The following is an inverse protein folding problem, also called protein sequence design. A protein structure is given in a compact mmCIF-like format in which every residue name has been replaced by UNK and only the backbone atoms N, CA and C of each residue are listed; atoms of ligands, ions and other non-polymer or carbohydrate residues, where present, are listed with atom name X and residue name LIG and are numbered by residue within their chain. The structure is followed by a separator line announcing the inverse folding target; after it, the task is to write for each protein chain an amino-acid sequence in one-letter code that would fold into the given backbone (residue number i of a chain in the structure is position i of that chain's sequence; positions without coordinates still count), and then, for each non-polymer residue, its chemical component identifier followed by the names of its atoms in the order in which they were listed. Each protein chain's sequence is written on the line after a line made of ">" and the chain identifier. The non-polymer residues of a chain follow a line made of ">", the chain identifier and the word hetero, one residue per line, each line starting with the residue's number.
data_IF_292045992718
#
_entry.id   IF_292045992718
#
_cell.length_a   1.000
_cell.length_b   1.000
_cell.length_c   1.000
_cell.angle_alpha   90.00
_cell.angle_beta   90.00
_cell.angle_gamma   90.00
#
_symmetry.space_group_name_H-M   'P 1'
#
loop_
_entity.id
_entity.type
_entity.pdbx_description
1 polymer ?
#
# COMPACT_ATOMS: atom_id res chain seq x y z
N UNK A 1 -31.04 7.20 -0.11
CA UNK A 1 -31.31 5.91 0.14
C UNK A 1 -29.95 5.50 -1.30
N UNK A 2 -30.08 6.19 -1.78
CA UNK A 2 -28.96 5.76 -3.43
C UNK A 2 -27.62 6.10 -3.64
N UNK A 3 -27.27 6.78 -2.77
CA UNK A 3 -25.31 6.76 -2.62
C UNK A 3 -24.99 5.66 -1.93
N UNK A 4 -25.51 5.15 -0.50
CA UNK A 4 -24.93 3.77 -0.04
C UNK A 4 -25.12 2.59 -0.92
N UNK A 5 -25.89 2.65 -2.03
CA UNK A 5 -26.52 0.90 -2.84
C UNK A 5 -25.24 1.64 -3.99
N UNK A 6 -24.98 2.12 -4.31
CA UNK A 6 -24.21 2.93 -5.31
C UNK A 6 -22.56 2.39 -4.94
N UNK A 7 -22.36 2.65 -3.93
CA UNK A 7 -20.80 2.48 -2.91
C UNK A 7 -20.39 1.91 -1.59
N UNK A 8 -21.17 0.36 -2.23
CA UNK A 8 -21.37 -0.26 -0.86
C UNK A 8 -19.87 -1.15 -0.47
N UNK A 9 -19.21 -1.12 -1.75
CA UNK A 9 -17.62 -1.91 -1.48
C UNK A 9 -17.31 -0.59 -1.33
N UNK A 10 -17.28 -0.05 -1.30
CA UNK A 10 -16.34 1.41 -0.94
C UNK A 10 -16.33 1.68 -0.02
N UNK A 11 -17.19 1.83 0.66
CA UNK A 11 -18.00 2.07 2.10
C UNK A 11 -17.62 0.67 3.39
N UNK A 12 -17.61 -0.53 2.59
CA UNK A 12 -16.97 -1.49 3.08
C UNK A 12 -15.46 -1.36 3.73
N UNK A 13 -15.25 -1.34 2.23
CA UNK A 13 -13.86 -0.93 2.55
C UNK A 13 -13.25 0.02 3.30
N UNK A 14 -14.07 1.30 3.37
CA UNK A 14 -13.63 2.33 4.08
C UNK A 14 -13.63 1.95 5.63
N UNK A 15 -14.05 1.12 6.11
CA UNK A 15 -14.33 0.61 7.17
C UNK A 15 -13.30 -0.17 7.75
N UNK A 16 -13.45 -1.36 6.85
CA UNK A 16 -12.69 -2.81 6.97
C UNK A 16 -11.37 -2.16 6.79
N UNK A 17 -10.66 -1.31 6.23
CA UNK A 17 -9.59 -1.10 6.33
C UNK A 17 -8.96 -0.74 7.20
N UNK A 18 -9.36 0.62 8.14
CA UNK A 18 -8.62 1.19 9.32
C UNK A 18 -9.32 0.22 10.11
N UNK A 19 -10.09 -0.94 10.61
CA UNK A 19 -10.77 -1.26 11.48
C UNK A 19 -9.20 -2.60 11.86
N UNK A 20 -8.69 -3.01 10.63
CA UNK A 20 -7.79 -4.11 10.64
C UNK A 20 -6.70 -2.98 10.86
N UNK A 21 -6.29 -1.89 10.14
CA UNK A 21 -4.58 -1.27 9.78
C UNK A 21 -4.42 -0.11 11.37
N UNK A 22 -5.40 0.22 11.90
CA UNK A 22 -5.65 0.90 12.66
C UNK A 22 -6.30 0.53 14.21
N UNK A 23 -7.38 0.01 14.10
CA UNK A 23 -7.81 -0.38 15.46
C UNK A 23 -7.43 -1.93 15.78
N UNK A 24 -6.55 -2.31 15.07
CA UNK A 24 -5.85 -3.77 14.95
C UNK A 24 -7.06 -4.92 15.09
N UNK A 25 -8.07 -5.04 14.73
CA UNK A 25 -9.11 -5.89 14.98
C UNK A 25 -8.87 -7.32 14.75
N UNK A 26 -7.51 -7.68 13.97
CA UNK A 26 -6.96 -8.68 13.46
C UNK A 26 -6.79 -9.16 14.94
N UNK A 27 -6.43 -8.33 15.77
CA UNK A 27 -5.77 -9.06 17.13
C UNK A 27 -6.69 -9.77 18.07
N UNK A 28 -8.09 -9.57 17.91
CA UNK A 28 -8.94 -10.55 18.83
C UNK A 28 -9.37 -12.33 18.07
N UNK A 29 -8.97 -11.97 16.42
CA UNK A 29 -8.80 -13.37 16.01
C UNK A 29 -7.42 -13.86 16.14
N UNK A 30 -6.19 -13.50 16.27
CA UNK A 30 -4.86 -13.86 16.85
C UNK A 30 -5.39 -14.50 18.15
N UNK A 31 -5.86 -13.75 19.21
CA UNK A 31 -6.47 -14.41 20.78
C UNK A 31 -7.30 -15.18 20.27
N UNK A 32 -7.97 -15.50 19.73
CA UNK A 32 -9.21 -16.73 19.57
C UNK A 32 -8.27 -17.97 18.80
N UNK A 33 -7.20 -17.91 18.32
CA UNK A 33 -6.36 -18.90 17.55
C UNK A 33 -5.54 -19.13 18.62
N UNK A 34 -4.69 -17.97 19.69
CA UNK A 34 -3.86 -18.60 20.25
C UNK A 34 -4.41 -19.60 21.34
N UNK A 35 -5.74 -19.41 22.08
CA UNK A 35 -6.32 -20.10 22.84
C UNK A 35 -6.65 -21.60 22.07
N UNK A 36 -6.77 -21.91 20.82
CA UNK A 36 -7.07 -23.05 20.58
C UNK A 36 -5.97 -23.86 20.23
N UNK A 37 -5.13 -23.31 19.69
CA UNK A 37 -3.22 -23.77 19.54
C UNK A 37 -2.31 -23.82 20.72
N UNK A 38 -2.80 -23.00 21.52
CA UNK A 38 -1.87 -23.07 22.97
C UNK A 38 -0.08 -22.69 22.45
N UNK A 39 -0.25 -21.44 21.37
CA UNK A 39 0.43 -20.78 21.14
C UNK A 39 0.77 -19.00 21.04
N UNK A 40 1.51 -18.73 21.48
CA UNK A 40 1.31 -17.03 21.87
C UNK A 40 1.27 -15.92 20.79
N UNK A 41 0.14 -16.25 19.93
CA UNK A 41 0.17 -15.38 18.61
C UNK A 41 -0.03 -13.83 18.63
N UNK A 42 -0.17 -13.78 19.51
CA UNK A 42 -0.43 -11.73 19.55
C UNK A 42 0.49 -11.55 20.17
N UNK A 43 1.41 -12.23 21.04
CA UNK A 43 2.72 -11.01 20.71
C UNK A 43 3.71 -10.87 19.43
N UNK A 44 3.40 -11.91 18.68
CA UNK A 44 4.20 -11.87 17.11
C UNK A 44 3.41 -11.02 16.36
N UNK A 45 4.26 -9.37 16.22
CA UNK A 45 4.47 -8.51 15.18
C UNK A 45 3.87 -8.67 14.02
N UNK A 46 4.43 -9.49 13.33
CA UNK A 46 4.45 -10.45 12.14
C UNK A 46 3.18 -11.13 11.86
N UNK A 47 2.56 -11.97 12.87
CA UNK A 47 1.16 -12.45 13.10
C UNK A 47 0.44 -11.40 13.18
N UNK A 48 0.57 -9.90 13.68
CA UNK A 48 -0.34 -9.25 13.82
C UNK A 48 -0.65 -8.15 12.45
N UNK A 49 0.83 -8.28 11.96
CA UNK A 49 0.88 -7.60 10.59
C UNK A 49 0.12 -8.26 9.52
N UNK A 50 0.57 -9.51 9.31
CA UNK A 50 -0.61 -10.41 8.49
C UNK A 50 -1.83 -10.47 8.44
N UNK A 51 -2.44 -10.47 10.00
CA UNK A 51 -3.81 -9.74 9.81
C UNK A 51 -4.37 -9.13 9.73
N UNK A 52 -3.53 -7.80 9.95
CA UNK A 52 -3.97 -6.09 9.37
C UNK A 52 -4.13 -6.28 8.16
N UNK A 53 -3.15 -7.00 6.46
CA UNK A 53 -3.09 -7.06 5.45
C UNK A 53 -3.87 -8.07 4.75
N UNK A 54 -4.14 -9.11 5.28
CA UNK A 54 -4.68 -10.37 5.11
C UNK A 54 -5.91 -10.51 4.45
N UNK A 55 -6.61 -9.75 5.35
CA UNK A 55 -8.39 -9.91 5.68
C UNK A 55 -8.62 -8.60 4.57
N UNK A 56 -8.20 -7.37 4.16
CA UNK A 56 -8.24 -6.16 3.77
C UNK A 56 -8.08 -6.48 2.27
N UNK A 57 -6.86 -7.09 2.12
CA UNK A 57 -6.76 -7.26 0.84
C UNK A 57 -7.28 -8.15 0.08
N UNK A 58 -7.63 -9.63 0.64
CA UNK A 58 -8.56 -10.32 0.07
C UNK A 58 -9.67 -10.00 0.02
N UNK A 59 -10.72 -8.92 0.77
CA UNK A 59 -11.58 -8.48 0.13
C UNK A 59 -11.56 -7.28 -0.47
N UNK A 60 -10.78 -6.59 -0.52
CA UNK A 60 -10.41 -5.82 -1.55
C UNK A 60 -10.10 -5.92 -3.03
N UNK A 61 -9.57 -6.83 -3.07
CA UNK A 61 -8.94 -8.05 -4.37
C UNK A 61 -10.41 -8.73 -4.94
N UNK A 62 -11.82 -9.17 -4.08
CA UNK A 62 -12.76 -10.07 -4.34
C UNK A 62 -13.63 -8.98 -4.64
N UNK A 63 -13.72 -7.61 -4.10
CA UNK A 63 -14.50 -6.54 -4.63
C UNK A 63 -14.81 -5.58 -5.84
N UNK A 64 -13.07 -5.49 -5.83
CA UNK A 64 -12.72 -4.49 -6.86
C UNK A 64 -11.72 -5.57 -8.14
N UNK A 65 -11.84 -6.92 -8.21
CA UNK A 65 -11.32 -7.90 -9.15
C UNK A 65 -11.52 -7.35 -11.19
N UNK A 66 -12.89 -6.57 -11.32
CA UNK A 66 -13.20 -6.10 -12.38
C UNK A 66 -12.43 -5.47 -12.76
N UNK A 67 -12.33 -4.14 -12.15
CA UNK A 67 -11.70 -3.17 -11.95
C UNK A 67 -10.16 -2.99 -12.30
N UNK A 68 -9.31 -3.98 -11.36
CA UNK A 68 -7.68 -4.83 -11.34
C UNK A 68 -8.05 -4.95 -12.54
N UNK A 69 -8.76 -6.29 -13.32
CA UNK A 69 -8.67 -7.02 -14.50
C UNK A 69 -8.75 -5.77 -15.77
N UNK A 70 -9.33 -4.89 -15.34
CA UNK A 70 -9.99 -4.23 -16.53
C UNK A 70 -8.73 -2.81 -16.27
N UNK A 71 -8.12 -2.68 -15.60
CA UNK A 71 -7.03 -1.56 -15.47
C UNK A 71 -5.80 -2.08 -16.25
N UNK A 72 -5.87 -3.59 -16.57
CA UNK A 72 -5.03 -4.25 -17.14
C UNK A 72 -4.89 -3.58 -19.35
N UNK A 73 -5.99 -3.35 -19.46
CA UNK A 73 -5.84 -2.82 -20.59
C UNK A 73 -5.18 -1.52 -21.13
N UNK A 74 -4.73 -0.73 -19.91
CA UNK A 74 -4.08 0.46 -19.84
C UNK A 74 -2.42 -0.54 -21.07
N UNK A 75 -1.69 -1.51 -20.67
CA UNK A 75 -0.79 -2.36 -21.14
C UNK A 75 -1.07 -2.37 -22.94
N UNK A 76 -2.42 -3.30 -23.46
CA UNK A 76 -2.48 -2.81 -24.80
C UNK A 76 -2.00 -2.75 -25.78
N UNK A 77 -1.57 -1.40 -25.47
CA UNK A 77 -0.89 -0.17 -26.25
C UNK A 77 0.77 0.28 -25.89
N UNK A 78 1.50 -0.06 -26.46
CA UNK A 78 2.53 0.24 -26.32
C UNK A 78 3.82 -0.58 -25.28
N UNK A 79 3.27 -1.56 -24.85
CA UNK A 79 3.26 -2.93 -24.04
C UNK A 79 4.76 -2.38 -23.20
N UNK A 80 5.57 -2.52 -24.26
CA UNK A 80 6.81 -2.58 -23.66
C UNK A 80 7.50 -1.00 -23.11
N UNK A 81 6.90 -0.06 -23.57
CA UNK A 81 7.34 1.19 -23.11
C UNK A 81 6.44 1.56 -21.94
N UNK A 82 5.53 0.94 -21.32
CA UNK A 82 4.91 0.82 -20.00
C UNK A 82 5.12 -0.42 -19.13
N UNK A 83 5.66 -1.47 -19.72
CA UNK A 83 6.42 -2.13 -18.81
C UNK A 83 7.97 -1.58 -18.18
N UNK A 84 8.55 -0.97 -19.05
CA UNK A 84 10.13 -0.77 -18.79
C UNK A 84 9.70 0.55 -18.01
N UNK A 85 8.69 1.35 -18.09
CA UNK A 85 8.46 2.46 -17.32
C UNK A 85 8.55 2.35 -16.19
N UNK A 86 7.82 0.66 -15.55
CA UNK A 86 7.65 0.91 -14.18
C UNK A 86 8.93 0.84 -13.21
N UNK A 87 9.95 -0.54 -13.56
CA UNK A 87 11.10 0.07 -13.16
C UNK A 87 11.89 1.32 -13.25
N UNK A 88 11.99 2.31 -14.19
CA UNK A 88 12.12 3.26 -14.21
C UNK A 88 11.60 4.47 -13.24
N UNK A 89 10.34 4.27 -13.10
CA UNK A 89 9.60 5.51 -11.89
C UNK A 89 10.11 4.55 -9.99
N UNK A 90 10.44 3.08 -10.15
CA UNK A 90 10.87 3.06 -8.77
C UNK A 90 12.28 3.44 -8.54
N UNK A 91 13.31 3.21 -9.39
CA UNK A 91 14.53 4.02 -9.56
C UNK A 91 14.59 5.56 -9.24
N UNK A 92 13.57 6.10 -10.52
CA UNK A 92 13.10 7.74 -9.71
C UNK A 92 13.10 7.47 -7.97
N UNK A 93 11.98 7.14 -7.72
CA UNK A 93 11.25 6.92 -6.13
C UNK A 93 12.62 6.77 -5.51
N UNK A 94 13.25 5.95 -5.49
CA UNK A 94 14.19 5.26 -4.95
C UNK A 94 15.48 6.72 -4.71
N UNK A 95 15.86 7.15 -5.75
CA UNK A 95 16.71 7.98 -5.63
C UNK A 95 16.33 9.41 -5.45
N UNK A 96 14.52 9.59 -5.60
CA UNK A 96 14.38 10.89 -4.79
C UNK A 96 14.41 10.89 -2.80
N UNK A 97 13.91 9.63 -2.72
CA UNK A 97 14.39 9.24 -1.18
C UNK A 97 15.55 8.93 -0.53
N UNK A 98 16.42 8.92 -1.19
CA UNK A 98 17.80 8.58 -0.80
C UNK A 98 18.48 10.73 -1.07
N UNK A 99 18.28 10.70 -1.77
CA UNK A 99 18.36 12.51 -1.91
C UNK A 99 17.91 13.46 -0.41
N UNK A 100 16.57 13.08 -0.39
CA UNK A 100 16.45 13.67 0.72
C UNK A 100 16.89 13.31 2.11
N UNK A 101 16.37 12.09 2.26
CA UNK A 101 17.71 11.19 2.94
C UNK A 101 19.18 11.77 3.53
N UNK A 102 20.08 12.05 2.57
CA UNK A 102 21.14 12.43 2.67
C UNK A 102 20.85 13.92 2.87
N UNK A 103 20.05 14.94 2.63
CA UNK A 103 20.04 16.21 2.33
C UNK A 103 19.54 16.64 3.73
N UNK A 104 18.52 15.57 4.34
CA UNK A 104 18.18 16.27 6.05
C UNK A 104 19.28 15.51 6.80
N UNK A 105 19.88 14.67 6.19
CA UNK A 105 21.26 13.94 7.37
C UNK A 105 20.46 13.23 7.85
N UNK A 106 19.23 12.22 7.90
CA UNK A 106 18.70 11.50 8.24
C UNK A 106 18.89 9.98 8.10
N UNK A 107 18.38 8.87 8.70
CA UNK A 107 18.17 7.78 8.46
C UNK A 107 16.97 7.19 7.72
N UNK A 108 16.58 5.63 7.80
CA UNK A 108 15.58 5.40 7.10
C UNK A 108 14.59 5.45 8.40
N UNK A 109 13.06 5.77 7.79
CA UNK A 109 12.19 5.85 8.98
C UNK A 109 12.14 5.00 9.89
N UNK A 110 11.57 5.52 10.70
CA UNK A 110 11.02 4.13 11.60
C UNK A 110 10.10 3.22 11.42
N UNK A 111 8.81 3.69 10.73
CA UNK A 111 7.88 2.72 10.19
C UNK A 111 8.66 1.34 9.15
N UNK A 112 9.40 2.16 8.14
CA UNK A 112 10.14 1.28 7.31
C UNK A 112 10.92 0.65 8.03
N UNK A 113 11.57 0.75 9.11
CA UNK A 113 12.82 0.20 10.00
C UNK A 113 12.18 -1.13 10.96
N UNK A 114 11.02 -0.60 11.15
CA UNK A 114 9.84 -1.71 12.37
C UNK A 114 9.66 -2.71 10.97
N UNK A 115 8.72 -2.67 10.05
CA UNK A 115 8.71 -3.46 8.47
C UNK A 115 9.76 -4.35 8.56
N UNK A 116 10.89 -3.51 8.00
CA UNK A 116 11.54 -4.62 7.78
C UNK A 116 12.32 -5.33 8.94
N UNK A 117 12.97 -4.83 9.89
CA UNK A 117 12.64 -6.04 10.92
C UNK A 117 11.98 -7.14 11.54
N UNK A 118 10.52 -7.10 11.15
CA UNK A 118 9.33 -7.65 11.21
C UNK A 118 9.30 -9.11 10.39
N UNK A 119 10.09 -8.92 9.19
CA UNK A 119 10.20 -9.46 7.85
C UNK A 119 11.39 -10.40 8.01
N UNK A 120 12.67 -9.33 8.92
CA UNK A 120 14.13 -10.55 8.59
C UNK A 120 14.37 -11.98 9.33
N UNK A 121 13.30 -12.10 10.31
CA UNK A 121 13.58 -13.48 10.94
C UNK A 121 12.21 -14.40 9.87
N UNK A 122 11.75 -14.16 8.84
CA UNK A 122 10.62 -14.71 8.84
C UNK A 122 11.01 -14.78 7.01
N UNK A 123 10.61 -15.94 6.48
CA UNK A 123 11.14 -16.71 5.16
C UNK A 123 10.80 -15.28 4.17
N UNK A 124 11.86 -14.99 3.20
CA UNK A 124 11.40 -14.16 2.68
C UNK A 124 10.01 -14.47 1.71
N UNK A 125 9.87 -15.71 1.19
CA UNK A 125 8.66 -15.78 0.25
C UNK A 125 7.27 -14.90 1.02
N UNK A 126 7.00 -15.53 2.78
CA UNK A 126 6.18 -14.85 3.15
C UNK A 126 5.99 -13.18 3.58
N UNK A 127 7.54 -12.47 3.49
CA UNK A 127 7.51 -11.10 3.80
C UNK A 127 7.39 -10.57 2.61
N UNK A 128 7.26 -10.90 1.26
CA UNK A 128 7.63 -10.49 0.07
C UNK A 128 5.98 -10.86 -0.34
N UNK A 129 4.99 -11.77 0.50
CA UNK A 129 4.32 -11.89 0.05
C UNK A 129 2.94 -10.73 0.77
N UNK A 130 3.61 -10.65 2.05
CA UNK A 130 3.05 -9.47 2.39
C UNK A 130 3.09 -8.43 2.78
N UNK A 131 4.21 -7.74 2.77
CA UNK A 131 4.60 -6.57 2.52
C UNK A 131 5.05 -5.91 1.02
N UNK A 132 5.73 -7.29 0.45
CA UNK A 132 6.09 -6.81 -0.69
C UNK A 132 4.90 -6.37 -1.85
N UNK A 133 3.65 -7.31 -1.59
CA UNK A 133 2.44 -7.56 -2.30
C UNK A 133 1.65 -7.24 -1.71
N UNK A 134 0.78 -7.87 -0.90
CA UNK A 134 -0.54 -7.63 -0.12
C UNK A 134 -0.52 -6.28 0.18
N UNK A 135 0.41 -5.63 1.21
CA UNK A 135 0.26 -4.01 1.55
C UNK A 135 0.17 -3.35 0.32
N UNK A 136 1.11 -2.98 -0.94
CA UNK A 136 1.25 -2.27 -1.99
C UNK A 136 -0.55 -2.17 -2.57
N UNK A 137 -1.11 -3.68 -2.50
CA UNK A 137 -2.10 -3.99 -2.94
C UNK A 137 -3.17 -3.29 -2.41
N UNK A 138 -3.37 -3.36 -1.36
CA UNK A 138 -4.69 -2.92 -0.27
C UNK A 138 -4.73 -1.72 -0.43
N UNK A 139 -3.45 -0.84 -0.23
CA UNK A 139 -3.31 0.50 -0.40
C UNK A 139 -3.49 1.13 -1.71
N UNK A 140 -3.27 0.63 -3.11
CA UNK A 140 -3.53 1.24 -3.92
C UNK A 140 -4.87 1.13 -4.23
N UNK A 141 -5.85 0.09 -4.01
CA UNK A 141 -7.37 0.08 -3.97
C UNK A 141 -8.00 1.03 -2.96
N UNK A 142 -7.49 1.25 -1.65
CA UNK A 142 -7.66 2.34 -0.83
C UNK A 142 -7.79 3.57 -1.47
N UNK A 143 -6.47 4.38 -1.42
CA UNK A 143 -6.13 4.96 -1.52
C UNK A 143 -6.27 5.75 -3.44
N UNK A 144 -5.85 4.98 -4.59
CA UNK A 144 -5.98 5.22 -6.04
C UNK A 144 -7.09 5.28 -6.47
N UNK A 145 -7.73 3.79 -6.13
CA UNK A 145 -9.12 3.46 -6.70
C UNK A 145 -10.44 4.08 -6.08
N UNK A 146 -10.36 3.92 -4.14
CA UNK A 146 -11.45 4.70 -3.46
C UNK A 146 -11.07 5.74 -3.70
N UNK A 147 -10.31 6.65 -2.70
CA UNK A 147 -10.58 7.94 -2.20
C UNK A 147 -10.14 8.81 -3.42
N UNK A 148 -8.92 8.45 -4.28
CA UNK A 148 -8.85 9.36 -5.21
C UNK A 148 -9.88 8.99 -6.51
N UNK A 149 -10.26 8.23 -7.17
CA UNK A 149 -10.62 7.89 -7.98
C UNK A 149 -12.12 7.51 -7.96
N UNK A 150 -12.96 7.12 -7.14
CA UNK A 150 -14.13 7.08 -6.53
C UNK A 150 -14.85 8.73 -6.19
N UNK A 151 -14.09 8.97 -5.02
CA UNK A 151 -14.26 10.35 -4.48
C UNK A 151 -14.08 11.75 -5.19
N UNK A 152 -13.49 11.56 -6.53
CA UNK A 152 -13.06 12.36 -6.92
C UNK A 152 -14.42 13.12 -8.66
N UNK A 153 -15.28 12.05 -8.20
CA UNK A 153 -16.46 12.27 -8.47
C UNK A 153 -17.62 13.23 -7.91
N UNK A 154 -16.93 13.89 -6.46
CA UNK A 154 -17.71 14.22 -5.80
C UNK A 154 -17.30 15.74 -5.44
N UNK A 155 -15.80 15.98 -5.22
CA UNK A 155 -15.40 17.57 -5.29
C UNK A 155 -14.00 17.21 -6.11
N UNK A 156 -14.07 16.76 -7.26
CA UNK A 156 -13.02 17.02 -8.23
C UNK A 156 -11.54 15.93 -7.99
N UNK A 157 -10.87 15.64 -9.01
CA UNK A 157 -9.25 15.30 -9.15
C UNK A 157 -8.85 15.96 -8.33
N UNK A 158 -8.22 17.05 -8.51
CA UNK A 158 -7.24 17.85 -7.53
C UNK A 158 -7.36 17.61 -6.24
N UNK A 159 -8.56 17.78 -5.61
CA UNK A 159 -9.05 17.70 -4.29
C UNK A 159 -8.75 15.98 -3.63
N UNK A 160 -9.56 15.44 -4.37
CA UNK A 160 -9.28 13.89 -4.20
C UNK A 160 -7.90 13.52 -4.19
N UNK A 161 -7.13 14.06 -5.02
CA UNK A 161 -5.55 13.38 -5.07
C UNK A 161 -4.85 14.01 -3.94
N UNK A 162 -4.98 15.48 -3.32
CA UNK A 162 -4.44 16.26 -2.59
C UNK A 162 -4.75 15.15 -0.94
N UNK A 163 -6.19 14.71 -0.70
CA UNK A 163 -6.58 14.21 0.51
C UNK A 163 -6.10 12.76 0.16
N UNK A 164 -6.30 11.88 -0.85
CA UNK A 164 -5.56 10.95 -0.81
C UNK A 164 -3.92 10.80 -0.76
N UNK A 165 -2.95 12.01 -0.93
CA UNK A 165 -1.36 12.36 -0.61
C UNK A 165 -1.37 12.17 0.65
N UNK A 166 -1.83 13.23 1.08
CA UNK A 166 -2.17 13.33 2.71
C UNK A 166 -2.40 12.56 3.31
N UNK A 167 -3.58 11.67 3.41
CA UNK A 167 -3.85 10.64 4.48
C UNK A 167 -2.77 9.17 4.43
N UNK A 168 -2.21 8.99 2.80
CA UNK A 168 -1.34 8.06 2.83
C UNK A 168 0.01 8.66 3.83
N UNK A 169 0.46 9.86 3.73
CA UNK A 169 1.46 9.88 4.00
C UNK A 169 1.56 10.00 5.71
N UNK A 170 0.46 10.89 6.20
CA UNK A 170 0.27 10.97 7.77
C UNK A 170 0.63 9.28 8.28
N UNK A 171 -0.50 8.47 7.17
CA UNK A 171 -0.23 6.85 8.33
C UNK A 171 0.93 6.39 8.08
N UNK A 172 1.85 6.63 7.94
CA UNK A 172 3.20 5.91 7.25
C UNK A 172 4.23 7.01 8.37
N UNK A 173 4.46 7.94 8.58
CA UNK A 173 4.72 8.88 9.71
C UNK A 173 4.63 8.64 11.16
N UNK A 174 5.70 8.00 11.39
CA UNK A 174 5.76 8.22 13.10
C UNK A 174 6.26 9.69 13.60
N UNK A 175 7.11 10.46 13.04
CA UNK A 175 7.49 11.51 13.57
C UNK A 175 7.48 12.24 12.32
N UNK A 176 7.15 13.96 12.45
CA UNK A 176 7.31 14.91 11.59
C UNK A 176 7.95 14.74 10.17
N UNK A 177 9.65 14.46 10.58
CA UNK A 177 10.61 14.54 9.54
C UNK A 177 10.17 13.61 8.21
N UNK A 178 9.10 12.26 8.84
CA UNK A 178 9.28 11.25 7.71
C UNK A 178 8.14 11.70 6.33
N UNK A 179 7.24 12.33 7.22
CA UNK A 179 6.76 13.30 6.06
C UNK A 179 7.26 13.58 4.61
N UNK A 180 8.62 14.42 4.83
CA UNK A 180 9.62 14.75 3.94
C UNK A 180 10.00 13.51 3.00
N UNK A 181 9.66 12.07 3.88
CA UNK A 181 10.51 10.67 2.84
C UNK A 181 9.27 10.45 2.31
N UNK A 182 7.81 10.24 3.04
CA UNK A 182 6.81 9.56 2.43
C UNK A 182 5.79 10.32 1.55
N UNK A 183 6.28 11.94 1.67
CA UNK A 183 5.20 12.54 0.61
C UNK A 183 5.55 12.68 -0.40
N UNK A 184 6.49 12.65 -1.19
CA UNK A 184 7.27 12.59 -2.57
C UNK A 184 6.67 11.06 -3.15
N UNK A 185 7.37 10.20 -2.40
CA UNK A 185 6.90 8.97 -2.96
C UNK A 185 4.95 8.78 -3.32
N UNK A 186 4.19 9.54 -2.32
CA UNK A 186 3.09 9.24 -2.34
C UNK A 186 2.60 9.98 -3.67
N UNK A 187 2.87 11.17 -3.92
CA UNK A 187 2.99 11.98 -5.04
C UNK A 187 3.16 11.63 -6.07
N UNK A 188 4.01 10.62 -6.39
CA UNK A 188 4.83 10.32 -7.39
C UNK A 188 3.91 8.70 -7.99
N UNK A 189 3.42 8.24 -6.74
CA UNK A 189 2.41 7.04 -7.11
C UNK A 189 0.87 7.42 -7.62
N UNK A 190 0.80 8.51 -7.18
CA UNK A 190 -0.36 9.24 -7.13
C UNK A 190 -0.64 9.85 -8.54
N UNK A 191 0.37 10.57 -9.35
CA UNK A 191 0.54 10.49 -10.69
C UNK A 191 0.59 9.84 -11.25
N UNK A 192 1.93 8.80 -11.50
CA UNK A 192 1.17 7.89 -11.84
C UNK A 192 0.04 6.65 -12.37
N UNK A 193 -0.56 7.12 -11.27
CA UNK A 193 -1.95 6.60 -11.19
C UNK A 193 -2.86 7.06 -12.34
N UNK A 194 -2.70 8.42 -12.58
CA UNK A 194 -3.59 9.77 -13.33
C UNK A 194 -2.92 9.66 -14.57
N UNK A 195 -1.68 9.48 -14.85
CA UNK A 195 -1.10 9.34 -16.09
C UNK A 195 -1.38 8.20 -17.02
N UNK A 196 -1.09 7.13 -16.15
CA UNK A 196 -1.97 5.47 -16.78
C UNK A 196 -3.30 5.76 -17.19
N UNK A 197 -3.92 6.94 -17.31
CA UNK A 197 -5.50 6.80 -17.05
C UNK A 197 -5.92 6.21 -16.26
N UNK A 198 -5.36 6.30 -14.85
CA UNK A 198 -6.22 5.48 -13.58
C UNK A 198 -6.18 4.10 -13.81
N UNK A 199 -4.60 3.50 -14.18
CA UNK A 199 -4.75 2.02 -14.29
C UNK A 199 -4.00 1.68 -12.89
N UNK A 200 -5.16 0.48 -12.20
CA UNK A 200 -4.49 0.42 -10.87
C UNK A 200 -3.60 -0.51 -11.23
N UNK A 201 -3.78 -1.31 -12.08
CA UNK A 201 -2.26 -2.33 -12.42
C UNK A 201 -1.10 -1.78 -12.30
N UNK A 202 -1.14 -0.62 -13.12
CA UNK A 202 0.11 0.05 -13.22
C UNK A 202 0.82 0.71 -12.06
N UNK A 203 -0.23 1.35 -11.37
CA UNK A 203 0.38 1.70 -10.17
C UNK A 203 0.66 0.87 -8.83
N UNK A 204 0.07 -0.12 -8.56
CA UNK A 204 0.20 -1.71 -8.02
C UNK A 204 1.35 -2.36 -8.67
N UNK A 205 1.86 -2.36 -9.59
CA UNK A 205 3.25 -2.71 -10.23
C UNK A 205 4.70 -2.26 -10.12
N UNK A 206 4.42 -0.69 -10.16
CA UNK A 206 5.17 -0.19 -9.43
C UNK A 206 5.42 0.15 -7.87
N UNK A 207 4.27 0.02 -7.07
CA UNK A 207 4.56 -0.01 -5.84
C UNK A 207 4.91 -1.49 -5.03
N UNK A 208 4.71 -2.14 -5.46
CA UNK A 208 4.71 -4.22 -5.18
C UNK A 208 6.33 -3.73 -5.58
N UNK A 209 6.55 -3.79 -6.78
CA UNK A 209 8.64 -3.95 -6.69
C UNK A 209 8.97 -2.78 -6.40
N UNK A 210 8.39 -1.37 -6.16
CA UNK A 210 9.39 -0.66 -4.86
C UNK A 210 9.91 -1.09 -3.29
N UNK A 211 8.23 -1.93 -2.89
CA UNK A 211 8.30 -2.52 -2.14
C UNK A 211 9.08 -3.56 -1.73
N UNK A 212 9.37 -4.75 -2.75
CA UNK A 212 9.72 -5.73 -2.85
C UNK A 212 11.54 -5.63 -2.99
N UNK A 213 11.68 -4.67 -3.74
CA UNK A 213 13.33 -4.45 -4.17
C UNK A 213 14.21 -3.91 -2.67
N UNK A 214 13.06 -3.37 -1.48
CA UNK A 214 13.54 -3.15 0.17
C UNK A 214 13.75 -4.54 0.65
N UNK A 215 12.88 -5.17 0.64
CA UNK A 215 13.11 -6.87 1.25
C UNK A 215 14.19 -7.75 0.34
N UNK A 216 14.36 -7.11 -0.64
CA UNK A 216 15.48 -8.67 -1.28
C UNK A 216 16.33 -7.51 -0.99
N UNK A 217 16.64 -6.06 -1.12
CA UNK A 217 18.30 -5.86 -0.25
C UNK A 217 18.69 -6.21 1.10
N UNK A 218 17.17 -6.25 2.11
CA UNK A 218 17.47 -6.56 3.09
C UNK A 218 18.13 -7.99 3.06
N UNK A 219 17.34 -8.78 2.63
CA UNK A 219 18.25 -9.90 2.67
C UNK A 219 19.24 -10.45 2.11
N UNK A 220 19.82 -9.81 1.25
CA UNK A 220 21.45 -9.70 0.67
C UNK A 220 22.59 -9.10 1.48
N UNK A 221 22.11 -7.96 2.01
CA UNK A 221 22.99 -7.67 3.31
C UNK A 221 23.49 -8.20 4.14
#
# INVERSE_FOLDING_TARGET
>A
MNFIKMNQKELIMLLVYPMFTLFQIGLFILFGISLLTNANLVESEFALGAMSLTIPTILGVMFFRKEIIQSFTYFKEKTILKIVSIPIVVLFMVIVENSIMHFLNTGQPENQEQVLTQGAEIPIIFTLLLFGIMGPVIEEIMFRHILLNRFSHYVGTAIASIISIIIFTVLHTNQLSDIAIYLPGSVILTAAYLISNRSIAYVMAIHVLNNSIAFIQMYMS
#
